data_IF_923313539392
#
_entry.id   IF_923313539392
#
_cell.length_a   1.000
_cell.length_b   1.000
_cell.length_c   1.000
_cell.angle_alpha   90.00
_cell.angle_beta   90.00
_cell.angle_gamma   90.00
#
_symmetry.space_group_name_H-M   'P 1'
#
loop_
_entity.id
_entity.type
_entity.pdbx_description
1 polymer ?
#
# COMPACT_ATOMS: atom_id res chain seq x y z
N UNK A 1 -25.21 1.72 1.33
CA UNK A 1 -23.40 2.01 1.31
C UNK A 1 -23.42 2.72 2.87
N UNK A 2 -22.90 2.79 3.89
CA UNK A 2 -22.06 3.57 4.84
C UNK A 2 -21.45 4.87 4.55
N UNK A 3 -22.13 6.11 4.44
CA UNK A 3 -21.54 6.98 3.53
C UNK A 3 -19.88 7.23 4.73
N UNK A 4 -20.26 6.60 6.02
CA UNK A 4 -18.19 6.94 6.69
C UNK A 4 -17.35 6.36 6.12
N UNK A 5 -16.21 6.83 6.32
CA UNK A 5 -15.13 6.41 6.00
C UNK A 5 -14.31 5.92 7.22
N UNK A 6 -13.87 4.41 7.00
CA UNK A 6 -13.30 3.56 7.78
C UNK A 6 -11.81 3.19 7.57
N UNK A 7 -11.26 3.71 9.05
CA UNK A 7 -9.68 4.17 9.14
C UNK A 7 -9.21 2.74 9.53
N UNK A 8 -8.36 2.44 8.90
CA UNK A 8 -7.79 1.35 8.73
C UNK A 8 -6.18 1.52 9.17
N UNK A 9 -6.02 1.42 10.74
CA UNK A 9 -4.56 1.70 11.23
C UNK A 9 -4.24 0.43 11.69
N UNK A 10 -2.56 0.87 11.33
CA UNK A 10 -1.48 -0.07 11.60
C UNK A 10 -0.81 1.02 12.85
N UNK A 11 -0.79 0.57 14.36
CA UNK A 11 -0.38 1.83 15.36
C UNK A 11 1.44 1.36 15.22
N UNK A 12 1.53 0.34 14.87
CA UNK A 12 3.24 0.09 15.13
C UNK A 12 4.15 0.80 14.01
N UNK A 13 3.36 1.09 12.90
CA UNK A 13 3.96 1.99 11.60
C UNK A 13 4.79 3.04 11.98
N UNK A 14 5.54 3.70 11.22
CA UNK A 14 7.20 4.71 11.67
C UNK A 14 7.50 4.33 12.97
N UNK A 15 7.72 3.17 14.20
CA UNK A 15 7.93 3.04 15.14
C UNK A 15 7.44 3.38 16.32
N UNK A 16 5.70 3.40 16.09
CA UNK A 16 5.06 3.75 17.16
C UNK A 16 4.57 5.43 16.60
N UNK A 17 5.33 6.00 15.73
CA UNK A 17 4.25 7.18 15.39
C UNK A 17 3.49 7.42 15.01
N UNK A 18 2.88 6.60 14.50
CA UNK A 18 1.20 6.61 14.35
C UNK A 18 0.43 6.77 14.85
N UNK A 19 0.45 6.02 16.10
CA UNK A 19 -0.11 5.91 17.35
C UNK A 19 -0.14 7.17 18.16
N UNK A 20 0.69 7.54 18.18
CA UNK A 20 1.39 9.77 19.27
C UNK A 20 0.26 10.18 17.83
N UNK A 21 0.46 10.60 16.53
CA UNK A 21 -0.59 11.36 15.97
C UNK A 21 -1.75 10.97 15.16
N UNK A 22 -2.56 10.08 15.44
CA UNK A 22 -3.51 9.07 15.06
C UNK A 22 -4.84 10.37 15.75
N UNK A 23 -4.67 10.79 17.00
CA UNK A 23 -5.77 11.24 18.03
C UNK A 23 -5.82 12.71 17.24
N UNK A 24 -4.77 13.41 17.39
CA UNK A 24 -4.88 14.84 16.74
C UNK A 24 -5.20 14.84 15.31
N UNK A 25 -4.83 14.01 14.27
CA UNK A 25 -4.93 14.06 12.87
C UNK A 25 -6.72 13.75 12.84
N UNK A 26 -7.17 12.84 13.53
CA UNK A 26 -8.49 12.27 13.33
C UNK A 26 -9.27 13.57 13.84
N UNK A 27 -9.36 14.31 14.81
CA UNK A 27 -9.71 15.06 15.20
C UNK A 27 -9.85 16.44 14.31
N UNK A 28 -9.13 16.65 13.73
CA UNK A 28 -8.96 17.26 12.36
C UNK A 28 -10.00 17.24 11.33
N UNK A 29 -9.93 15.88 11.16
CA UNK A 29 -11.01 15.16 10.02
C UNK A 29 -12.35 15.62 10.48
N UNK A 30 -12.52 15.20 11.98
CA UNK A 30 -13.42 14.57 12.45
C UNK A 30 -14.42 16.36 12.73
N UNK A 31 -13.71 17.29 13.11
CA UNK A 31 -14.30 18.50 13.14
C UNK A 31 -14.43 18.92 11.74
N UNK A 32 -13.99 18.79 10.84
CA UNK A 32 -14.32 18.87 9.34
C UNK A 32 -15.91 18.59 8.96
N UNK A 33 -16.39 17.59 9.30
CA UNK A 33 -18.05 17.26 9.35
C UNK A 33 -17.51 15.03 8.63
N UNK A 34 -16.55 15.25 8.61
CA UNK A 34 -15.97 13.89 8.26
C UNK A 34 -16.52 12.75 9.43
N UNK A 35 -17.19 11.62 9.20
CA UNK A 35 -17.80 10.38 9.83
C UNK A 35 -16.63 9.48 9.36
N UNK A 36 -16.09 9.04 11.00
CA UNK A 36 -14.37 8.50 10.55
C UNK A 36 -14.72 7.22 11.81
N UNK A 37 -15.08 6.45 11.16
CA UNK A 37 -14.65 4.93 12.04
C UNK A 37 -13.02 3.94 12.25
N UNK A 38 -12.80 3.58 13.52
CA UNK A 38 -11.69 2.96 13.67
C UNK A 38 -11.34 1.85 13.55
N UNK A 39 -10.54 1.05 13.11
CA UNK A 39 -10.13 -0.58 13.25
C UNK A 39 -8.85 -0.30 12.76
N UNK A 40 -7.98 -0.92 13.91
CA UNK A 40 -7.07 -0.78 14.46
C UNK A 40 -6.40 -2.77 14.14
N UNK A 41 -4.88 -2.86 13.40
CA UNK A 41 -4.37 -3.76 13.05
C UNK A 41 -3.83 -4.35 13.99
N UNK A 42 -3.42 -5.84 14.73
CA UNK A 42 -2.58 -6.28 15.94
C UNK A 42 -1.50 -7.24 14.99
N UNK A 43 -1.81 -7.47 13.55
CA UNK A 43 -0.21 -8.62 13.15
C UNK A 43 -0.56 -8.44 11.73
N UNK A 44 0.50 -8.49 11.42
CA UNK A 44 0.70 -8.73 9.71
C UNK A 44 -0.74 -9.97 8.87
N UNK A 45 -1.15 -8.82 7.66
CA UNK A 45 -2.02 -9.26 7.17
C UNK A 45 -3.59 -9.09 7.68
N UNK A 46 -3.82 -8.79 9.07
CA UNK A 46 -4.49 -7.87 9.50
C UNK A 46 -5.55 -6.75 8.59
N UNK A 47 -4.60 -6.59 8.17
CA UNK A 47 -5.47 -4.74 7.17
C UNK A 47 -6.28 -5.56 6.26
N UNK A 48 -5.79 -6.72 5.73
CA UNK A 48 -6.54 -7.16 4.40
C UNK A 48 -8.02 -7.76 5.11
N UNK A 49 -8.08 -8.57 6.14
CA UNK A 49 -9.37 -9.26 6.53
C UNK A 49 -9.95 -7.90 7.18
N UNK A 50 -9.17 -6.68 7.88
CA UNK A 50 -10.41 -5.86 7.60
C UNK A 50 -10.84 -4.91 7.35
N UNK A 51 -10.24 -5.02 5.77
CA UNK A 51 -10.74 -4.29 4.80
C UNK A 51 -12.17 -5.05 4.07
N UNK A 52 -11.45 -6.67 3.89
CA UNK A 52 -12.88 -7.23 3.81
C UNK A 52 -13.69 -7.58 4.44
N UNK A 53 -13.96 -7.52 5.57
CA UNK A 53 -14.95 -7.62 6.20
C UNK A 53 -15.51 -6.77 6.42
N UNK A 54 -14.96 -5.42 6.34
CA UNK A 54 -15.80 -3.75 6.13
C UNK A 54 -17.16 -3.84 4.97
N UNK A 55 -15.55 -4.39 3.80
CA UNK A 55 -16.20 -4.28 2.66
C UNK A 55 -17.71 -5.09 2.46
N UNK A 56 -17.93 -6.49 3.46
CA UNK A 56 -19.01 -7.06 3.48
C UNK A 56 -20.12 -6.05 4.19
N UNK A 57 -19.95 -5.87 5.74
CA UNK A 57 -20.84 -4.28 5.89
C UNK A 57 -21.41 -3.32 5.34
N UNK A 58 -20.51 -3.33 4.12
CA UNK A 58 -20.86 -1.66 2.81
C UNK A 58 -20.19 -0.70 3.07
N UNK A 59 -19.16 -0.60 3.96
CA UNK A 59 -18.07 -0.24 3.68
C UNK A 59 -17.31 0.27 2.07
N UNK A 60 -17.07 1.55 1.42
CA UNK A 60 -16.66 2.02 0.04
C UNK A 60 -15.69 3.02 0.71
N UNK A 61 -15.62 3.47 1.49
CA UNK A 61 -14.62 4.59 1.73
C UNK A 61 -13.44 4.32 2.64
N UNK A 62 -12.52 3.95 2.38
CA UNK A 62 -11.61 3.63 3.63
C UNK A 62 -10.13 4.34 3.25
N UNK A 63 -9.67 4.76 4.57
CA UNK A 63 -8.89 5.28 5.16
C UNK A 63 -7.25 4.58 5.49
N UNK A 64 -6.31 4.66 4.60
CA UNK A 64 -5.26 3.70 5.33
C UNK A 64 -4.37 4.56 5.99
N UNK A 65 -3.95 4.29 7.54
CA UNK A 65 -3.26 4.88 8.16
C UNK A 65 -1.99 4.14 8.59
N UNK A 66 -0.94 3.95 8.08
CA UNK A 66 0.39 3.09 7.75
C UNK A 66 1.10 3.68 7.13
N UNK A 67 2.07 2.12 6.59
CA UNK A 67 3.08 2.83 5.65
C UNK A 67 2.48 1.95 4.17
N UNK A 68 3.10 1.57 3.44
CA UNK A 68 2.75 1.14 2.02
C UNK A 68 2.23 0.07 2.54
N UNK A 69 3.12 -0.97 3.16
CA UNK A 69 2.14 -2.31 3.62
C UNK A 69 1.17 -2.47 3.79
N UNK A 70 0.79 -1.22 5.16
CA UNK A 70 -0.83 -1.59 5.32
C UNK A 70 -1.79 -1.00 3.95
N UNK A 71 -1.55 0.08 2.94
CA UNK A 71 -2.20 0.17 2.27
C UNK A 71 -2.04 -1.49 1.03
N UNK A 72 -0.96 -1.60 1.18
CA UNK A 72 -1.15 -3.12 0.17
C UNK A 72 -1.85 -4.29 0.64
N UNK A 73 -2.11 -4.62 2.21
CA UNK A 73 -2.74 -5.46 2.66
C UNK A 73 -4.35 -5.00 2.35
N UNK A 74 -4.66 -3.69 2.60
CA UNK A 74 -5.96 -3.13 2.02
C UNK A 74 -6.56 -3.58 0.96
N UNK A 75 -5.71 -3.25 0.16
CA UNK A 75 -6.30 -3.17 -1.11
C UNK A 75 -6.24 -5.00 -2.04
N UNK A 76 -5.18 -5.53 -1.33
CA UNK A 76 -5.89 -6.81 -1.27
C UNK A 76 -6.94 -7.49 -0.61
N UNK A 77 -7.08 -6.83 0.36
CA UNK A 77 -8.32 -7.29 1.09
C UNK A 77 -9.85 -6.62 0.33
N UNK A 78 -9.94 -5.73 -0.16
CA UNK A 78 -10.94 -5.21 -1.14
C UNK A 78 -10.71 -5.38 -2.74
N UNK A 79 -9.90 -6.16 -3.50
CA UNK A 79 -10.04 -6.21 -4.85
C UNK A 79 -10.29 -7.53 -5.53
N UNK A 80 -10.16 -8.45 -4.79
CA UNK A 80 -11.08 -9.97 -4.42
C UNK A 80 -12.23 -9.83 -5.02
N UNK A 81 -12.98 -8.48 -4.34
CA UNK A 81 -14.78 -8.47 -4.17
C UNK A 81 -15.26 -7.18 -4.96
N UNK A 82 -14.19 -6.03 -5.61
CA UNK A 82 -14.60 -5.34 -6.61
C UNK A 82 -14.32 -5.63 -7.97
N UNK A 83 -13.83 -7.13 -8.23
CA UNK A 83 -14.09 -7.80 -9.88
C UNK A 83 -15.42 -7.44 -10.41
N UNK A 84 -16.57 -7.50 -9.28
CA UNK A 84 -17.91 -8.04 -9.59
C UNK A 84 -18.88 -6.48 -9.09
N UNK A 85 -18.40 -5.20 -8.50
CA UNK A 85 -18.77 -4.50 -8.02
C UNK A 85 -18.96 -2.98 -7.67
N UNK A 86 -19.11 -2.08 -6.86
CA UNK A 86 -18.57 -1.19 -6.76
C UNK A 86 -17.02 -0.65 -6.96
N UNK A 87 -15.93 0.22 -7.35
CA UNK A 87 -14.84 0.75 -6.82
C UNK A 87 -14.55 1.32 -5.37
N UNK A 88 -13.73 0.52 -4.76
CA UNK A 88 -13.67 1.42 -3.47
C UNK A 88 -13.04 2.61 -3.88
N UNK A 89 -13.17 3.57 -2.54
CA UNK A 89 -12.55 4.93 -2.26
C UNK A 89 -11.18 4.49 -1.39
N UNK A 90 -10.03 4.46 -1.80
CA UNK A 90 -9.00 4.77 -0.57
C UNK A 90 -8.48 5.64 -0.81
N UNK A 91 -8.61 6.47 0.54
CA UNK A 91 -7.20 7.17 0.91
C UNK A 91 -6.33 7.25 1.86
N UNK A 92 -4.94 7.86 1.49
CA UNK A 92 -3.87 7.89 2.45
C UNK A 92 -3.50 8.82 3.87
N UNK A 93 -3.09 8.29 4.68
CA UNK A 93 -3.32 9.17 6.30
C UNK A 93 -1.64 8.81 6.31
N UNK A 94 -0.44 9.57 5.84
CA UNK A 94 0.64 9.29 6.20
C UNK A 94 1.42 9.46 7.71
N UNK A 95 1.06 8.78 8.43
CA UNK A 95 1.45 9.07 9.63
C UNK A 95 2.54 8.41 10.24
N UNK A 96 2.89 7.38 9.02
CA UNK A 96 4.49 6.33 9.13
C UNK A 96 5.46 6.81 8.41
N UNK A 97 6.33 6.26 8.13
CA UNK A 97 7.56 6.41 7.62
C UNK A 97 7.79 6.24 5.65
N UNK A 98 6.58 5.19 5.57
CA UNK A 98 6.50 4.69 4.07
C UNK A 98 5.38 5.05 3.45
N UNK A 99 5.46 6.23 2.30
CA UNK A 99 4.25 6.77 1.74
C UNK A 99 4.08 6.65 0.17
N UNK A 100 5.23 5.69 -0.87
CA UNK A 100 5.31 6.08 -1.70
C UNK A 100 4.69 6.44 -2.65
N UNK A 101 3.37 6.00 -2.66
CA UNK A 101 1.88 6.11 -4.04
C UNK A 101 1.82 7.83 -3.24
N UNK A 102 1.94 7.74 -2.37
CA UNK A 102 1.46 9.30 -2.00
C UNK A 102 1.78 10.46 -2.69
N UNK A 103 3.43 10.26 -2.50
CA UNK A 103 4.81 11.15 -3.51
C UNK A 103 4.32 11.02 -4.82
N UNK A 104 3.88 9.96 -5.62
CA UNK A 104 3.49 10.41 -6.85
C UNK A 104 1.83 11.44 -6.93
N UNK A 105 2.00 11.78 -6.38
CA UNK A 105 -0.09 12.82 -6.31
C UNK A 105 1.14 14.48 -5.82
N UNK A 106 1.47 14.29 -4.55
CA UNK A 106 2.52 15.50 -3.60
C UNK A 106 3.48 15.02 -2.71
N UNK A 107 4.20 16.16 -2.79
CA UNK A 107 5.51 16.68 -1.92
C UNK A 107 4.90 16.67 -0.72
N UNK A 108 3.89 17.56 -0.13
CA UNK A 108 3.63 17.76 0.90
C UNK A 108 2.87 16.94 1.87
N UNK A 109 2.74 15.51 1.59
CA UNK A 109 2.86 15.03 2.12
C UNK A 109 1.44 14.65 3.36
N UNK A 110 1.58 14.55 4.78
CA UNK A 110 -0.02 14.50 5.63
C UNK A 110 -0.86 15.65 5.30
N UNK A 111 -0.45 17.24 5.15
CA UNK A 111 -1.35 18.63 4.97
C UNK A 111 -1.93 18.48 3.62
N UNK A 112 -1.50 17.49 2.69
CA UNK A 112 -1.84 17.55 0.90
C UNK A 112 -2.90 16.23 1.37
N UNK A 113 -2.86 15.26 2.06
CA UNK A 113 -3.39 13.86 2.55
C UNK A 113 -4.80 14.47 3.40
N UNK A 114 -4.74 15.46 4.43
CA UNK A 114 -5.81 15.91 5.09
C UNK A 114 -6.92 16.88 4.28
N UNK A 115 -6.15 17.70 3.38
CA UNK A 115 -7.04 18.80 2.70
C UNK A 115 -7.24 18.00 1.66
N UNK A 116 -6.64 16.82 1.16
CA UNK A 116 -7.64 15.63 0.11
C UNK A 116 -8.73 15.07 0.51
N UNK A 117 -8.51 14.86 1.78
CA UNK A 117 -9.87 13.87 2.45
C UNK A 117 -10.95 15.89 2.91
N UNK A 118 -10.69 16.41 3.21
CA UNK A 118 -11.44 17.35 3.55
C UNK A 118 -12.45 18.14 2.38
N UNK A 119 -12.03 17.92 1.63
CA UNK A 119 -12.23 18.63 0.28
C UNK A 119 -12.47 17.83 -0.66
N UNK A 120 -13.14 16.30 0.06
CA UNK A 120 -13.50 15.25 -0.78
C UNK A 120 -12.87 14.83 -2.23
N UNK A 121 -11.29 15.28 -2.51
CA UNK A 121 -10.90 15.42 -3.82
C UNK A 121 -10.82 13.66 -3.81
N UNK A 122 -10.99 12.83 -5.51
CA UNK A 122 -10.84 11.66 -5.50
C UNK A 122 -10.42 11.67 -6.98
N UNK A 123 -9.68 10.78 -7.64
CA UNK A 123 -9.30 10.55 -9.11
C UNK A 123 -9.84 8.85 -9.03
N UNK A 124 -9.78 8.52 -10.08
CA UNK A 124 -10.00 6.82 -10.75
C UNK A 124 -8.38 6.47 -10.62
N UNK A 125 -7.86 5.13 -10.79
CA UNK A 125 -6.12 4.75 -10.24
C UNK A 125 -6.27 3.35 -11.08
N UNK A 126 -5.49 2.87 -11.84
CA UNK A 126 -5.69 1.64 -12.13
C UNK A 126 -4.57 0.91 -11.19
N UNK A 127 -5.11 -0.34 -11.37
CA UNK A 127 -4.57 -1.38 -9.95
C UNK A 127 -3.96 -2.53 -10.65
N UNK A 128 -2.78 -2.76 -10.64
CA UNK A 128 -2.15 -4.31 -11.29
C UNK A 128 -2.64 -5.02 -11.29
N UNK A 129 -3.09 -5.97 -11.31
CA UNK A 129 -3.82 -7.49 -11.15
C UNK A 129 -2.23 -8.70 -11.88
N UNK A 130 -1.62 -9.20 -10.67
CA UNK A 130 -0.70 -10.24 -10.13
C UNK A 130 -1.09 -11.49 -10.46
N UNK A 131 -1.22 -12.46 -11.37
CA UNK A 131 -1.50 -13.86 -11.34
C UNK A 131 -0.54 -14.32 -10.79
N UNK A 132 -0.56 -15.60 -9.68
CA UNK A 132 0.64 -16.22 -9.02
C UNK A 132 0.10 -18.01 -9.02
N UNK A 133 0.98 -18.83 -8.42
CA UNK A 133 0.38 -20.14 -8.24
C UNK A 133 0.07 -20.42 -7.09
N UNK A 134 0.10 -19.16 -6.25
CA UNK A 134 -0.32 -19.48 -4.82
C UNK A 134 -1.91 -18.50 -4.92
N UNK A 135 -1.85 -17.38 -5.71
CA UNK A 135 -3.23 -17.18 -5.95
C UNK A 135 -3.38 -15.52 -6.85
N UNK A 136 -3.67 -14.50 -6.70
CA UNK A 136 -4.30 -13.30 -7.10
C UNK A 136 -3.37 -12.37 -5.54
N UNK A 137 -2.50 -11.39 -6.81
CA UNK A 137 -2.71 -10.22 -5.66
C UNK A 137 -2.35 -8.88 -6.11
N UNK A 138 -2.82 -7.74 -5.95
CA UNK A 138 -3.51 -6.28 -6.43
C UNK A 138 -2.09 -5.66 -5.81
N UNK A 139 -1.74 -4.51 -6.91
CA UNK A 139 -0.57 -3.32 -6.66
C UNK A 139 -1.24 -2.13 -7.02
N UNK A 140 -0.64 -1.05 -6.25
CA UNK A 140 -0.93 0.49 -6.93
C UNK A 140 0.08 1.00 -6.52
N UNK A 141 1.14 0.71 -6.45
CA UNK A 141 2.30 1.30 -7.05
C UNK A 141 3.43 0.92 -8.13
N UNK A 142 4.14 -0.16 -7.53
CA UNK A 142 5.11 -1.23 -8.51
C UNK A 142 4.98 -2.18 -7.84
N UNK A 143 5.49 -2.88 -8.99
CA UNK A 143 5.72 -4.96 -8.97
C UNK A 143 6.59 -4.68 -9.76
N UNK A 144 8.14 -5.73 -9.00
CA UNK A 144 9.26 -5.90 -9.03
C UNK A 144 9.65 -6.97 -9.07
N UNK A 145 10.61 -7.77 -10.44
CA UNK A 145 10.44 -9.23 -10.30
C UNK A 145 12.09 -9.26 -10.66
N UNK A 146 12.92 -10.34 -10.60
CA UNK A 146 14.67 -10.70 -10.60
C UNK A 146 15.49 -9.65 -9.65
N UNK A 147 16.15 -9.08 -10.46
CA UNK A 147 17.36 -8.58 -9.50
C UNK A 147 16.75 -7.49 -8.33
N UNK A 148 15.85 -6.51 -8.83
CA UNK A 148 15.27 -5.59 -7.88
C UNK A 148 14.77 -6.07 -6.48
N UNK A 149 13.76 -7.02 -6.76
CA UNK A 149 13.62 -7.82 -6.19
C UNK A 149 14.23 -8.36 -4.93
N UNK A 150 15.82 -9.03 -5.66
CA UNK A 150 16.24 -9.85 -4.89
C UNK A 150 17.27 -8.85 -3.96
N UNK A 151 17.68 -7.23 -4.26
CA UNK A 151 18.03 -6.15 -3.44
C UNK A 151 17.29 -5.99 -2.51
N UNK A 152 15.91 -5.60 -2.65
CA UNK A 152 15.10 -5.45 -1.64
C UNK A 152 14.71 -6.69 -0.51
N UNK A 153 15.08 -7.72 -1.10
CA UNK A 153 14.64 -8.64 -0.08
C UNK A 153 15.85 -9.00 0.69
N UNK A 154 16.90 -8.92 0.19
CA UNK A 154 18.27 -8.71 1.31
C UNK A 154 18.73 -7.77 1.83
N UNK A 155 18.44 -6.71 1.18
CA UNK A 155 17.95 -5.37 2.40
C UNK A 155 17.48 -5.41 3.39
N UNK A 156 16.00 -6.12 3.35
CA UNK A 156 15.31 -5.90 4.47
C UNK A 156 15.82 -7.42 5.59
N UNK A 157 16.15 -8.66 4.84
CA UNK A 157 16.65 -9.36 5.60
C UNK A 157 17.96 -9.24 6.39
N UNK A 158 18.52 -8.67 6.11
CA UNK A 158 20.32 -8.60 6.60
C UNK A 158 20.55 -6.92 6.95
N UNK A 159 19.91 -5.81 6.18
CA UNK A 159 20.46 -4.88 6.34
C UNK A 159 19.32 -3.59 6.66
N UNK A 160 18.29 -4.24 7.61
CA UNK A 160 17.08 -3.66 7.48
C UNK A 160 16.98 -1.94 8.22
N UNK A 161 18.45 -2.00 9.66
CA UNK A 161 18.80 -0.98 10.46
C UNK A 161 20.06 -0.14 9.65
N UNK A 162 20.36 -0.20 8.42
CA UNK A 162 21.44 0.58 7.50
C UNK A 162 21.29 1.72 7.03
N UNK A 163 19.49 1.78 6.83
CA UNK A 163 19.51 2.97 6.15
C UNK A 163 19.52 2.85 4.73
N UNK A 164 20.66 3.57 4.09
CA UNK A 164 20.59 3.68 2.40
C UNK A 164 21.72 3.24 2.09
N UNK A 165 23.12 2.74 3.12
CA UNK A 165 24.20 2.24 2.64
C UNK A 165 24.02 0.76 3.00
N UNK A 166 22.44 0.15 3.56
CA UNK A 166 22.51 -1.10 3.44
C UNK A 166 21.42 -1.56 2.12
N UNK A 167 20.96 -0.25 1.45
CA UNK A 167 20.67 -0.38 -0.15
C UNK A 167 21.73 -0.65 -1.21
N UNK A 168 23.31 0.04 -0.86
CA UNK A 168 24.13 0.12 -1.66
C UNK A 168 24.64 -1.39 -0.92
N UNK A 169 24.67 -1.80 -0.15
CA UNK A 169 25.34 -3.02 0.21
C UNK A 169 24.75 -4.39 -0.33
N UNK A 170 23.63 -4.09 -0.14
CA UNK A 170 22.83 -5.24 -0.82
C UNK A 170 22.56 -5.21 -2.57
N UNK A 171 22.91 -4.06 -3.24
CA UNK A 171 22.85 -4.10 -3.95
C UNK A 171 24.35 -4.87 -4.95
N UNK A 172 25.43 -4.33 -4.57
CA UNK A 172 26.91 -4.80 -4.51
C UNK A 172 26.35 -6.40 -4.15
N UNK A 173 26.04 -6.77 -3.38
CA UNK A 173 26.13 -8.63 -2.85
C UNK A 173 25.23 -8.90 -4.05
N UNK A 174 24.17 -8.54 -4.65
CA UNK A 174 23.44 -9.11 -5.52
C UNK A 174 24.33 -9.15 -6.77
N UNK A 175 24.72 -7.93 -7.24
CA UNK A 175 25.58 -7.51 -8.22
C UNK A 175 26.73 -9.19 -8.35
N UNK A 176 27.51 -9.14 -7.61
CA UNK A 176 28.75 -10.33 -7.27
C UNK A 176 28.27 -11.78 -7.82
N UNK A 177 26.46 -12.22 -7.20
CA UNK A 177 26.07 -13.09 -7.41
C UNK A 177 24.88 -12.77 -8.36
N UNK A 178 25.15 -12.13 -9.24
CA UNK A 178 24.63 -12.13 -10.13
C UNK A 178 24.13 -13.02 -11.08
N UNK A 179 22.85 -13.78 -11.25
CA UNK A 179 22.38 -14.67 -12.10
C UNK A 179 21.55 -14.07 -12.91
N UNK A 180 21.46 -13.99 -14.46
CA UNK A 180 20.55 -13.87 -14.77
C UNK A 180 19.61 -14.74 -14.93
N UNK A 181 18.25 -14.46 -15.06
CA UNK A 181 17.04 -14.97 -15.11
C UNK A 181 16.26 -14.86 -16.51
N UNK A 182 16.13 -15.67 -17.10
CA UNK A 182 15.21 -14.90 -18.22
C UNK A 182 13.77 -15.14 -17.43
N UNK A 183 12.98 -14.84 -18.23
CA UNK A 183 11.43 -13.72 -17.80
C UNK A 183 11.21 -13.94 -19.07
N UNK A 184 9.99 -14.60 -19.66
CA UNK A 184 9.61 -14.89 -20.81
C UNK A 184 8.30 -13.48 -20.51
N UNK A 185 8.27 -12.84 -21.19
CA UNK A 185 7.33 -12.08 -21.67
C UNK A 185 6.67 -11.90 -23.13
N UNK A 186 4.88 -11.15 -22.73
CA UNK A 186 4.36 -11.04 -23.73
C UNK A 186 3.44 -10.26 -23.42
N UNK A 187 3.24 -9.28 -24.32
CA UNK A 187 2.29 -7.92 -23.93
C UNK A 187 1.18 -8.23 -24.98
N UNK A 188 0.45 -7.79 -24.71
CA UNK A 188 -1.48 -7.90 -25.28
C UNK A 188 -1.54 -9.39 -26.49
N UNK A 189 -0.79 -10.22 -25.05
CA UNK A 189 -0.95 -11.90 -25.99
C UNK A 189 -0.32 -11.87 -27.61
N UNK A 190 0.56 -10.91 -27.57
CA UNK A 190 1.91 -10.99 -28.90
C UNK A 190 2.84 -11.55 -28.12
N UNK A 191 3.23 -12.68 -28.88
CA UNK A 191 4.48 -13.45 -28.51
C UNK A 191 5.39 -12.75 -29.01
N UNK A 192 5.60 -11.73 -28.07
CA UNK A 192 6.92 -11.12 -28.25
C UNK A 192 8.26 -11.86 -27.47
N UNK A 193 8.92 -12.76 -27.81
CA UNK A 193 9.78 -13.56 -26.63
C UNK A 193 11.09 -12.75 -26.90
N UNK A 194 11.21 -11.89 -25.55
CA UNK A 194 12.86 -11.35 -25.58
C UNK A 194 13.25 -12.50 -24.83
N UNK A 195 13.96 -13.78 -25.35
CA UNK A 195 14.73 -15.03 -25.52
C UNK A 195 16.28 -14.06 -24.95
N UNK A 196 16.49 -12.91 -24.50
CA UNK A 196 17.97 -12.36 -24.96
C UNK A 196 18.59 -12.13 -23.85
#
# INVERSE_FOLDING_TARGET
MRDAYLAIVNPAAGGGRTRKLLAPALDRLRGSGLQIEIRETSALGHAAEIAHQAWTEGYRKFISVGGDGTSFEIVNGLFPQSANAATPTLAFLPLGTGNSFLRDFSDQGVDYAMESLIAGRSRECDVLRLTHKDGVLCYINILSIGFSADVATLRARRFSSWGELGYQTAIFICLTRFRRRPFPLSVDREPDVDRR
#
